data_IF_454622156208
#
_entry.id   IF_454622156208
#
_cell.length_a   1.000
_cell.length_b   1.000
_cell.length_c   1.000
_cell.angle_alpha   90.00
_cell.angle_beta   90.00
_cell.angle_gamma   90.00
#
_symmetry.space_group_name_H-M   'P 1'
#
loop_
_entity.id
_entity.type
_entity.pdbx_description
1 polymer ?
#
# COMPACT_ATOMS: atom_id res chain seq x y z
N UNK A 1 12.79 17.67 -27.35
CA UNK A 1 12.63 16.87 -26.40
C UNK A 1 13.21 16.60 -25.05
N UNK A 2 12.42 18.28 -24.94
CA UNK A 2 12.69 18.63 -22.67
C UNK A 2 12.01 18.87 -21.91
N UNK A 3 10.52 18.72 -22.67
CA UNK A 3 9.15 18.99 -21.96
C UNK A 3 8.90 18.11 -20.90
N UNK A 4 9.43 16.70 -20.92
CA UNK A 4 9.02 16.00 -19.99
C UNK A 4 10.11 14.80 -19.41
N UNK A 5 11.45 15.45 -18.78
CA UNK A 5 12.02 14.63 -18.15
C UNK A 5 11.18 15.14 -16.70
N UNK A 6 11.06 13.84 -16.13
CA UNK A 6 10.61 13.62 -15.25
C UNK A 6 11.88 14.11 -13.92
N UNK A 7 10.95 15.07 -13.02
CA UNK A 7 12.42 15.52 -11.80
C UNK A 7 13.56 14.88 -10.91
N UNK A 8 12.56 13.69 -10.95
CA UNK A 8 13.16 12.31 -10.03
C UNK A 8 14.17 11.89 -11.22
N UNK A 9 14.50 11.53 -12.43
CA UNK A 9 15.29 11.79 -13.17
C UNK A 9 16.22 12.15 -13.75
N UNK A 10 16.53 13.56 -13.12
CA UNK A 10 17.61 14.78 -13.56
C UNK A 10 18.48 14.81 -12.34
N UNK A 11 19.70 15.29 -12.35
CA UNK A 11 20.63 15.32 -11.54
C UNK A 11 20.19 16.18 -10.05
N UNK A 12 19.34 17.14 -10.59
CA UNK A 12 18.65 18.00 -9.38
C UNK A 12 17.60 17.10 -8.31
N UNK A 13 16.87 16.17 -9.34
CA UNK A 13 15.79 15.22 -8.73
C UNK A 13 16.48 14.45 -7.80
N UNK A 14 17.70 13.79 -8.45
CA UNK A 14 18.74 12.79 -7.46
C UNK A 14 18.98 13.43 -6.46
N UNK A 15 19.81 14.94 -6.04
CA UNK A 15 20.13 15.73 -5.12
C UNK A 15 18.79 15.74 -4.25
N UNK A 16 17.44 15.50 -5.06
CA UNK A 16 16.41 16.34 -3.80
C UNK A 16 16.27 14.80 -3.03
N UNK A 17 16.15 13.64 -3.86
CA UNK A 17 15.88 12.61 -3.12
C UNK A 17 16.71 12.16 -2.20
N UNK A 18 18.56 12.37 -2.07
CA UNK A 18 19.35 12.52 -1.24
C UNK A 18 19.00 13.29 -0.09
N UNK A 19 18.81 14.72 -0.62
CA UNK A 19 18.33 15.53 0.68
C UNK A 19 17.17 14.72 1.50
N UNK A 20 16.06 14.39 0.94
CA UNK A 20 15.11 13.85 1.44
C UNK A 20 15.37 12.43 2.06
N UNK A 21 15.97 11.42 1.45
CA UNK A 21 16.22 10.11 2.61
C UNK A 21 17.25 10.84 4.03
N UNK A 22 18.33 12.22 3.60
CA UNK A 22 19.06 12.64 4.90
C UNK A 22 17.96 13.81 6.16
N UNK A 23 16.77 13.84 5.47
CA UNK A 23 15.91 14.84 6.13
C UNK A 23 14.80 14.18 6.90
N UNK A 24 14.13 13.24 6.19
CA UNK A 24 12.99 12.88 7.04
C UNK A 24 13.50 11.51 7.74
N UNK A 25 12.70 12.02 8.80
CA UNK A 25 12.78 11.61 10.21
C UNK A 25 11.83 10.61 10.34
N UNK A 26 12.08 9.63 11.44
CA UNK A 26 11.06 8.84 12.26
C UNK A 26 10.33 9.24 13.10
N UNK A 27 9.67 9.42 13.61
CA UNK A 27 8.84 9.57 14.92
C UNK A 27 8.17 8.79 15.38
N UNK A 28 8.81 7.93 16.61
CA UNK A 28 7.35 6.78 17.34
C UNK A 28 6.88 7.81 18.55
N UNK A 29 5.42 7.34 17.95
CA UNK A 29 4.29 7.52 19.16
C UNK A 29 4.09 6.22 20.06
N UNK A 30 3.92 6.37 21.27
CA UNK A 30 3.92 5.46 21.91
C UNK A 30 2.47 4.94 22.00
N UNK A 31 2.63 3.42 21.96
CA UNK A 31 1.47 2.51 21.40
C UNK A 31 0.71 2.58 23.08
N UNK A 32 -0.82 2.57 23.14
CA UNK A 32 -1.20 2.58 23.95
C UNK A 32 -1.00 1.38 25.08
N UNK A 33 -1.22 1.01 26.36
CA UNK A 33 -1.04 -0.31 27.21
C UNK A 33 -1.94 -1.11 26.86
N UNK A 34 -3.52 -0.65 26.64
CA UNK A 34 -4.19 -1.65 26.17
C UNK A 34 -3.91 -2.56 24.88
N UNK A 35 -2.78 -1.99 24.25
CA UNK A 35 -2.42 -3.06 23.16
C UNK A 35 -1.29 -3.76 23.01
N UNK A 36 -0.64 -4.21 24.86
CA UNK A 36 0.24 -5.19 25.16
C UNK A 36 -0.48 -6.85 24.60
N UNK A 37 -1.54 -6.82 24.86
CA UNK A 37 -2.43 -7.94 24.38
C UNK A 37 -1.83 -8.62 22.90
N UNK A 38 -1.78 -7.83 22.06
CA UNK A 38 -1.62 -7.88 21.05
C UNK A 38 -0.38 -8.02 20.41
N UNK A 39 0.87 -7.35 20.55
CA UNK A 39 1.84 -7.46 20.27
C UNK A 39 2.71 -8.79 20.25
N UNK A 40 2.53 -10.16 21.44
CA UNK A 40 2.55 -11.41 20.48
C UNK A 40 2.65 -11.74 19.39
N UNK A 41 0.95 -11.34 18.66
CA UNK A 41 1.07 -11.93 17.11
C UNK A 41 2.14 -10.86 16.36
N UNK A 42 2.20 -9.68 16.89
CA UNK A 42 2.83 -8.82 15.84
C UNK A 42 4.56 -9.07 15.60
N UNK A 43 4.57 -10.00 17.13
CA UNK A 43 6.16 -10.91 17.44
C UNK A 43 6.11 -11.45 16.22
N UNK A 44 5.26 -12.62 16.15
CA UNK A 44 5.22 -14.00 15.74
C UNK A 44 5.29 -13.31 14.09
N UNK A 45 4.26 -12.46 13.46
CA UNK A 45 4.13 -11.88 12.36
C UNK A 45 5.84 -11.64 11.81
N UNK A 46 6.27 -10.97 12.82
CA UNK A 46 7.47 -10.27 12.37
C UNK A 46 8.11 -10.96 12.12
N UNK A 47 8.43 -12.52 13.32
CA UNK A 47 9.39 -13.33 12.93
C UNK A 47 8.95 -14.59 11.81
N UNK A 48 8.13 -14.49 11.72
CA UNK A 48 8.03 -15.49 10.39
C UNK A 48 7.40 -14.89 8.93
N UNK A 49 7.68 -13.11 8.68
CA UNK A 49 7.38 -12.52 7.55
C UNK A 49 8.55 -11.68 7.37
N UNK A 50 9.64 -11.56 8.04
CA UNK A 50 10.64 -10.80 8.09
C UNK A 50 11.67 -11.06 6.52
N UNK A 51 11.48 -10.54 5.99
CA UNK A 51 11.86 -10.18 4.61
C UNK A 51 11.19 -10.57 3.24
N UNK A 52 10.10 -11.29 3.34
CA UNK A 52 9.11 -12.01 2.36
C UNK A 52 7.60 -11.70 2.86
N UNK A 53 6.84 -11.25 1.64
CA UNK A 53 5.47 -10.68 1.42
C UNK A 53 5.20 -12.39 1.28
N UNK A 54 4.96 -13.23 1.32
CA UNK A 54 4.60 -14.42 1.22
C UNK A 54 3.61 -14.81 2.00
N UNK A 55 2.40 -14.22 2.31
CA UNK A 55 1.47 -14.92 3.27
C UNK A 55 1.50 -16.72 3.19
N UNK A 56 1.88 -17.23 2.55
CA UNK A 56 1.97 -18.98 2.02
C UNK A 56 2.91 -19.48 3.85
N UNK A 57 4.15 -18.58 3.62
CA UNK A 57 4.85 -18.66 5.46
C UNK A 57 4.33 -19.07 6.70
N UNK A 58 3.48 -17.80 6.59
CA UNK A 58 2.28 -17.37 7.98
C UNK A 58 1.85 -18.58 7.75
N UNK A 59 0.96 -18.82 6.56
CA UNK A 59 -0.21 -20.06 7.23
C UNK A 59 0.48 -21.01 7.56
N UNK A 60 1.78 -21.70 6.67
CA UNK A 60 2.35 -22.54 7.30
C UNK A 60 2.32 -23.16 8.42
N UNK A 61 3.50 -21.86 8.98
CA UNK A 61 4.00 -21.67 10.55
C UNK A 61 2.37 -21.69 11.36
N UNK A 62 1.32 -21.14 10.97
CA UNK A 62 0.41 -21.45 11.89
C UNK A 62 -0.96 -22.71 12.09
N UNK A 63 -0.57 -23.27 10.61
CA UNK A 63 -0.91 -24.70 10.78
C UNK A 63 0.24 -25.66 10.96
N UNK A 64 1.17 -25.62 11.11
CA UNK A 64 1.95 -26.06 12.30
C UNK A 64 1.78 -25.91 13.45
N UNK A 65 1.66 -25.00 13.93
CA UNK A 65 1.66 -24.57 15.75
C UNK A 65 -0.30 -24.99 16.16
N UNK A 66 -1.03 -24.53 14.68
CA UNK A 66 -2.53 -26.09 15.12
C UNK A 66 -2.46 -27.55 15.16
N UNK A 67 -1.54 -27.73 14.84
CA UNK A 67 -1.30 -29.55 14.59
C UNK A 67 -0.89 -30.00 15.37
N UNK A 68 0.24 -28.68 15.92
CA UNK A 68 1.41 -29.28 17.04
C UNK A 68 0.68 -29.04 18.38
N UNK A 69 -0.71 -27.99 18.12
CA UNK A 69 -1.20 -28.34 19.61
C UNK A 69 -2.77 -29.66 19.61
N UNK A 70 -3.30 -29.55 18.46
CA UNK A 70 -3.95 -31.22 18.16
C UNK A 70 -2.94 -32.33 18.89
N UNK A 71 -2.01 -32.80 18.22
CA UNK A 71 -1.01 -33.41 18.70
C UNK A 71 -0.59 -33.72 20.11
N UNK A 72 0.00 -32.49 20.92
CA UNK A 72 -0.02 -32.86 22.21
C UNK A 72 -1.38 -32.83 23.04
N UNK A 73 -2.63 -32.38 22.86
CA UNK A 73 -3.77 -32.41 23.40
C UNK A 73 -4.63 -33.63 23.39
N UNK A 74 -4.04 -34.58 22.06
CA UNK A 74 -4.26 -36.22 21.70
C UNK A 74 -3.29 -36.68 23.07
N UNK A 75 -1.75 -36.41 23.11
CA UNK A 75 -1.14 -37.04 23.75
C UNK A 75 -1.42 -36.70 25.07
N UNK A 76 -2.04 -35.64 25.90
CA UNK A 76 -1.83 -35.49 27.53
C UNK A 76 -3.41 -35.60 27.78
N UNK A 77 -4.59 -36.04 26.56
CA UNK A 77 -5.52 -36.52 27.44
C UNK A 77 -5.99 -37.84 27.52
N UNK A 78 -6.32 -38.29 28.92
CA UNK A 78 -6.75 -39.40 29.19
C UNK A 78 -8.02 -39.46 28.82
N UNK A 79 -8.21 -40.31 27.60
CA UNK A 79 -9.99 -40.26 27.01
C UNK A 79 -10.01 -41.38 26.85
N UNK A 80 -10.97 -42.07 25.89
CA UNK A 80 -11.42 -42.91 24.72
C UNK A 80 -10.70 -42.24 23.50
N UNK A 81 -10.18 -43.35 22.66
CA UNK A 81 -9.62 -42.87 21.70
C UNK A 81 -10.08 -41.85 20.13
N UNK A 82 -11.84 -41.77 20.14
CA UNK A 82 -12.43 -41.09 19.64
C UNK A 82 -12.38 -39.42 20.46
N UNK A 83 -12.48 -39.48 21.69
CA UNK A 83 -12.31 -38.76 22.70
C UNK A 83 -11.80 -37.58 22.42
N UNK A 84 -10.01 -38.31 22.52
CA UNK A 84 -8.53 -37.73 21.93
C UNK A 84 -8.50 -37.07 20.92
N UNK A 85 -9.46 -37.96 19.96
CA UNK A 85 -9.23 -37.52 18.51
C UNK A 85 -9.89 -36.16 18.07
N UNK A 86 -11.31 -35.86 18.92
CA UNK A 86 -12.55 -34.76 18.61
C UNK A 86 -11.58 -33.94 19.46
N UNK A 87 -11.19 -33.90 20.70
CA UNK A 87 -10.44 -33.14 21.53
C UNK A 87 -9.10 -32.58 20.98
N UNK A 88 -8.53 -32.75 20.09
CA UNK A 88 -7.04 -32.43 19.44
C UNK A 88 -7.74 -32.28 18.41
N UNK A 89 -8.76 -32.25 17.46
CA UNK A 89 -9.20 -31.66 15.93
C UNK A 89 -9.80 -30.17 16.36
N UNK A 90 -10.61 -30.04 17.80
CA UNK A 90 -11.06 -28.84 18.73
C UNK A 90 -9.73 -27.84 18.73
N UNK A 91 -8.84 -28.21 19.63
CA UNK A 91 -7.90 -27.80 19.84
C UNK A 91 -6.55 -27.23 18.63
N UNK A 92 -6.45 -28.46 17.61
CA UNK A 92 -6.05 -27.87 16.70
C UNK A 92 -6.67 -26.71 15.87
N UNK A 93 -8.26 -26.39 15.40
CA UNK A 93 -9.15 -25.63 15.32
C UNK A 93 -9.10 -24.45 15.91
N UNK A 94 -9.10 -24.44 17.19
CA UNK A 94 -9.33 -23.50 18.44
C UNK A 94 -7.72 -22.50 17.70
N UNK A 95 -6.34 -22.58 18.02
CA UNK A 95 -5.14 -22.27 17.63
C UNK A 95 -5.02 -21.77 16.46
N UNK A 96 -5.56 -22.59 15.39
CA UNK A 96 -5.85 -21.68 14.04
C UNK A 96 -6.67 -20.66 14.02
N UNK A 97 -7.97 -20.57 14.56
CA UNK A 97 -8.77 -19.63 14.87
C UNK A 97 -8.14 -18.35 15.25
N UNK A 98 -7.36 -18.53 16.56
CA UNK A 98 -7.01 -17.46 17.39
C UNK A 98 -6.12 -17.01 16.56
N UNK A 99 -4.56 -17.69 15.94
CA UNK A 99 -3.61 -17.25 15.27
C UNK A 99 -3.97 -16.24 14.06
N UNK A 100 -5.44 -16.94 13.19
CA UNK A 100 -5.94 -16.31 12.20
C UNK A 100 -6.59 -15.03 12.58
N UNK A 101 -7.47 -14.61 13.71
CA UNK A 101 -8.18 -13.99 14.09
C UNK A 101 -7.02 -12.44 14.72
N UNK A 102 -6.00 -13.31 15.44
CA UNK A 102 -5.13 -12.26 15.99
C UNK A 102 -4.15 -12.00 14.31
N UNK A 103 -3.83 -12.26 13.78
CA UNK A 103 -3.01 -11.57 12.14
C UNK A 103 -4.03 -10.85 12.04
N UNK A 104 -5.43 -10.80 11.79
CA UNK A 104 -6.51 -10.09 11.01
C UNK A 104 -6.49 -8.92 12.12
N UNK A 105 -6.84 -9.26 13.41
CA UNK A 105 -6.72 -8.17 14.12
C UNK A 105 -5.56 -6.76 14.52
N UNK A 106 -4.21 -7.40 14.24
CA UNK A 106 -2.86 -6.84 13.93
C UNK A 106 -3.28 -6.18 12.75
N UNK A 107 -3.23 -6.32 11.70
CA UNK A 107 -3.40 -5.69 10.52
C UNK A 107 -4.39 -4.60 10.80
N UNK A 108 -5.55 -4.72 10.80
CA UNK A 108 -6.49 -4.16 11.02
C UNK A 108 -6.45 -3.07 12.15
N UNK A 109 -5.53 -3.24 13.04
CA UNK A 109 -4.94 -2.28 14.38
C UNK A 109 -3.50 -1.37 13.53
N UNK A 110 -3.02 -2.10 12.57
CA UNK A 110 -1.72 -1.17 12.40
C UNK A 110 -1.93 -0.52 10.86
N UNK A 111 -3.20 -0.66 10.57
CA UNK A 111 -4.11 0.21 9.44
C UNK A 111 -5.29 1.24 10.23
N UNK A 112 -6.02 0.58 11.30
CA UNK A 112 -6.72 1.93 11.86
C UNK A 112 -6.22 2.52 12.92
N UNK A 113 -5.47 2.28 13.35
CA UNK A 113 -4.79 2.74 14.77
C UNK A 113 -3.45 4.05 14.64
N UNK A 114 -3.98 5.02 14.69
CA UNK A 114 -2.59 6.10 14.55
C UNK A 114 -0.78 5.70 15.31
N UNK A 115 -0.66 4.31 16.06
CA UNK A 115 0.33 3.95 16.25
C UNK A 115 1.43 3.46 16.14
N UNK A 116 2.60 4.10 16.49
CA UNK A 116 3.62 3.03 15.94
C UNK A 116 4.51 4.45 15.27
N UNK A 117 4.25 5.05 14.40
CA UNK A 117 5.59 5.59 13.93
C UNK A 117 4.81 6.80 12.86
N UNK A 118 5.41 8.07 12.86
CA UNK A 118 5.03 8.97 12.19
C UNK A 118 6.79 9.57 10.97
N UNK A 119 6.25 9.91 9.62
CA UNK A 119 7.39 10.27 8.85
C UNK A 119 7.09 12.01 9.14
N UNK A 120 8.26 12.48 10.04
CA UNK A 120 7.81 13.97 9.89
C UNK A 120 9.48 14.38 8.79
N UNK A 121 8.76 15.59 8.32
CA UNK A 121 9.56 16.51 7.16
C UNK A 121 9.63 17.62 7.78
N UNK A 122 11.18 18.45 7.86
CA UNK A 122 11.19 19.80 7.82
C UNK A 122 10.25 20.86 7.41
N UNK A 123 10.06 21.69 8.33
CA UNK A 123 8.86 23.13 7.70
C UNK A 123 9.18 23.90 5.89
N UNK A 124 10.34 23.75 6.49
CA UNK A 124 11.15 24.48 4.92
C UNK A 124 12.13 23.18 3.98
N UNK A 125 11.28 22.14 4.07
CA UNK A 125 12.03 20.86 3.20
C UNK A 125 11.42 21.58 1.78
N UNK A 126 12.42 21.21 0.71
CA UNK A 126 11.75 21.98 -0.70
C UNK A 126 11.15 20.77 -1.16
N UNK A 127 10.58 19.75 -0.68
CA UNK A 127 9.77 18.48 -0.58
C UNK A 127 8.94 18.46 -0.11
N UNK A 128 7.57 17.29 -0.59
CA UNK A 128 6.69 16.66 0.56
C UNK A 128 6.67 15.12 0.15
N UNK A 129 6.37 14.54 1.24
CA UNK A 129 5.73 13.10 1.27
C UNK A 129 4.53 12.90 0.27
N UNK A 130 4.53 12.01 -0.35
CA UNK A 130 3.54 11.36 -0.90
C UNK A 130 3.50 9.66 -1.08
N UNK A 131 2.12 9.77 -1.15
CA UNK A 131 1.97 7.65 -1.59
C UNK A 131 0.59 7.65 -2.24
N UNK A 132 1.33 7.04 -3.77
CA UNK A 132 1.06 7.60 -5.25
C UNK A 132 0.19 5.94 -5.26
N UNK A 133 0.05 5.01 -4.46
CA UNK A 133 -0.50 3.67 -4.87
C UNK A 133 -1.24 3.37 -3.37
N UNK A 134 -2.48 3.56 -4.14
CA UNK A 134 -3.41 3.59 -2.39
C UNK A 134 -4.70 2.75 -2.70
N UNK A 135 -5.17 1.96 -2.25
CA UNK A 135 -6.16 1.18 -2.18
C UNK A 135 -7.67 1.15 -1.25
N UNK A 136 -8.47 1.36 -1.23
CA UNK A 136 -9.38 1.48 -0.26
C UNK A 136 -10.82 0.75 -0.63
N UNK A 137 -12.11 0.32 0.56
CA UNK A 137 -13.02 -0.41 0.15
C UNK A 137 -13.35 -0.46 -0.98
N UNK A 138 -13.77 0.56 -1.38
CA UNK A 138 -14.00 0.49 -3.34
C UNK A 138 -13.13 -0.38 -3.89
N UNK A 139 -12.12 -0.94 -3.31
CA UNK A 139 -11.60 -2.31 -4.64
C UNK A 139 -11.07 -3.47 -3.52
N UNK A 140 -9.84 -3.26 -3.41
CA UNK A 140 -9.31 -4.55 -1.96
C UNK A 140 -8.68 -4.18 -0.94
N UNK A 141 -8.68 -2.81 -0.63
CA UNK A 141 -8.32 -2.14 0.32
C UNK A 141 -9.02 -1.88 2.26
N UNK A 142 -8.53 -1.99 3.06
CA UNK A 142 -9.41 -2.56 4.54
C UNK A 142 -9.93 -0.97 4.49
N UNK A 143 -8.88 0.51 4.41
CA UNK A 143 -10.09 1.76 5.11
C UNK A 143 -11.16 2.02 4.00
N UNK A 144 -11.86 2.71 4.89
CA UNK A 144 -12.46 3.40 3.41
C UNK A 144 -11.73 4.52 3.06
N UNK A 145 -12.07 5.03 1.86
CA UNK A 145 -11.47 6.30 1.09
C UNK A 145 -11.29 8.18 2.22
N UNK A 146 -12.08 8.06 3.43
CA UNK A 146 -11.67 8.82 4.12
C UNK A 146 -10.83 8.36 5.44
N UNK A 147 -10.93 7.31 5.63
CA UNK A 147 -10.36 6.79 6.59
C UNK A 147 -8.77 6.57 6.11
N UNK A 148 -8.78 6.20 4.73
CA UNK A 148 -6.85 6.29 4.13
C UNK A 148 -6.66 7.89 3.94
N UNK A 149 -7.15 8.53 4.13
CA UNK A 149 -6.72 10.11 3.88
C UNK A 149 -6.32 10.29 5.32
N UNK A 150 -7.00 10.34 6.18
CA UNK A 150 -6.86 10.66 7.89
C UNK A 150 -5.45 9.84 8.04
N UNK A 151 -5.31 8.63 7.60
CA UNK A 151 -3.81 7.82 7.57
C UNK A 151 -2.92 8.36 7.39
N UNK A 152 -3.03 8.49 5.88
CA UNK A 152 -1.69 9.09 5.05
C UNK A 152 -1.46 10.65 5.91
N UNK A 153 -2.60 11.58 6.60
CA UNK A 153 -2.31 12.78 6.37
C UNK A 153 -1.41 12.26 8.22
N UNK A 154 -1.95 11.34 9.16
CA UNK A 154 -1.54 11.45 10.36
C UNK A 154 -0.10 10.27 10.12
N UNK A 155 0.20 10.02 9.42
CA UNK A 155 1.92 9.26 8.73
C UNK A 155 2.85 10.10 8.22
N UNK A 156 2.03 11.74 8.14
CA UNK A 156 2.85 13.26 7.93
C UNK A 156 3.20 12.98 6.18
N UNK A 157 2.26 12.42 5.33
CA UNK A 157 2.16 12.63 4.27
C UNK A 157 1.33 13.67 3.69
N UNK A 158 1.57 14.62 2.51
CA UNK A 158 0.94 15.81 2.17
C UNK A 158 0.42 15.40 0.87
N UNK A 159 0.58 14.13 0.03
CA UNK A 159 -0.25 14.23 -1.06
C UNK A 159 -0.86 12.71 -1.12
N UNK A 160 -1.68 11.76 -1.26
CA UNK A 160 -2.10 10.56 -1.27
C UNK A 160 -2.59 10.56 -3.11
N UNK A 161 -2.34 9.64 -3.47
CA UNK A 161 -3.28 9.05 -4.73
C UNK A 161 -4.00 7.87 -4.46
N UNK A 162 -5.24 7.79 -4.22
CA UNK A 162 -6.28 6.86 -4.50
C UNK A 162 -6.40 6.18 -5.51
N UNK A 163 -6.17 4.81 -5.80
CA UNK A 163 -5.77 4.12 -7.37
C UNK A 163 -6.09 2.88 -6.58
N UNK A 164 -7.52 2.35 -6.73
CA UNK A 164 -8.43 1.44 -6.52
C UNK A 164 -8.27 0.86 -7.96
N UNK A 165 -8.44 -0.87 -7.89
CA UNK A 165 -8.28 -1.91 -9.01
C UNK A 165 -9.62 -1.70 -10.27
N UNK A 166 -9.62 -0.34 -10.82
CA UNK A 166 -10.04 -0.49 -12.09
C UNK A 166 -11.73 0.60 -11.55
N UNK A 167 -11.81 1.08 -10.79
CA UNK A 167 -12.19 2.30 -10.61
C UNK A 167 -11.55 4.04 -10.02
N UNK A 168 -12.32 4.86 -10.65
CA UNK A 168 -11.81 5.95 -9.54
C UNK A 168 -12.62 6.68 -8.68
N UNK A 169 -13.31 6.15 -7.95
CA UNK A 169 -15.05 5.94 -7.25
C UNK A 169 -13.91 6.49 -5.77
N UNK A 170 -12.86 5.89 -5.47
CA UNK A 170 -12.47 5.47 -3.75
C UNK A 170 -11.42 7.33 -3.97
N UNK A 171 -11.06 7.55 -5.30
CA UNK A 171 -10.55 9.29 -5.40
C UNK A 171 -11.26 10.14 -5.23
N UNK A 172 -12.70 10.03 -5.44
CA UNK A 172 -13.54 10.97 -5.79
C UNK A 172 -13.70 10.82 -4.56
N UNK A 173 -14.62 10.20 -3.65
CA UNK A 173 -14.67 10.17 -2.43
C UNK A 173 -13.58 10.93 -1.56
N UNK A 174 -12.54 10.05 -1.51
CA UNK A 174 -11.34 10.84 -0.71
C UNK A 174 -11.42 12.92 -0.86
N UNK A 175 -11.18 12.94 -2.45
CA UNK A 175 -11.18 14.02 -2.69
C UNK A 175 -12.29 15.31 -2.17
N UNK A 176 -13.75 14.81 -2.08
CA UNK A 176 -14.48 15.87 -1.69
C UNK A 176 -14.54 15.70 0.06
N UNK A 177 -14.43 14.57 0.26
CA UNK A 177 -14.08 15.02 1.78
C UNK A 177 -13.10 15.54 2.27
N UNK A 178 -11.96 15.92 1.45
CA UNK A 178 -10.87 17.24 1.70
C UNK A 178 -11.47 18.39 1.66
N UNK A 179 -12.09 18.77 0.50
CA UNK A 179 -12.22 19.53 -0.20
C UNK A 179 -13.43 20.34 0.91
N UNK A 180 -14.66 19.23 1.03
CA UNK A 180 -15.28 19.93 1.99
C UNK A 180 -15.20 20.20 3.41
N UNK A 181 -14.35 19.78 4.10
CA UNK A 181 -13.55 19.76 5.60
C UNK A 181 -13.12 21.25 5.29
N UNK A 182 -11.92 21.28 4.29
CA UNK A 182 -11.70 22.62 3.90
C UNK A 182 -12.52 23.62 3.55
N UNK A 183 -13.38 23.66 3.05
CA UNK A 183 -14.42 24.99 3.00
C UNK A 183 -15.46 25.03 4.49
N UNK A 184 -15.30 24.12 5.17
CA UNK A 184 -16.14 24.51 6.58
C UNK A 184 -15.07 25.07 7.27
N UNK A 185 -13.41 24.76 6.99
CA UNK A 185 -12.56 25.32 8.13
C UNK A 185 -12.67 27.32 7.35
N UNK A 186 -12.80 27.17 6.79
CA UNK A 186 -12.47 28.48 5.69
C UNK A 186 -14.03 29.74 6.41
N UNK A 187 -15.31 29.09 6.98
CA UNK A 187 -15.76 29.32 7.35
C UNK A 187 -15.38 29.63 9.00
N UNK A 188 -14.40 29.83 9.73
CA UNK A 188 -14.45 29.69 11.04
C UNK A 188 -14.86 28.64 11.67
N UNK A 189 -15.71 28.05 11.48
CA UNK A 189 -15.46 26.53 12.23
C UNK A 189 -14.07 25.44 12.77
N UNK A 190 -13.64 25.68 14.10
CA UNK A 190 -12.07 25.31 14.42
C UNK A 190 -12.42 23.70 14.25
N UNK A 191 -13.08 23.03 13.01
CA UNK A 191 -13.12 21.70 13.56
C UNK A 191 -12.45 20.83 12.52
N UNK A 192 -11.88 20.63 11.41
CA UNK A 192 -11.38 19.99 10.66
C UNK A 192 -10.79 21.20 9.34
N UNK A 193 -9.09 21.48 9.30
CA UNK A 193 -8.03 21.52 8.15
C UNK A 193 -7.69 20.43 7.81
N UNK A 194 -7.72 19.73 6.42
CA UNK A 194 -6.68 18.92 5.96
C UNK A 194 -5.96 19.35 5.30
N UNK A 195 -4.89 19.70 5.62
CA UNK A 195 -3.50 19.89 4.44
C UNK A 195 -3.06 18.82 4.05
N UNK A 196 -4.14 18.19 2.94
CA UNK A 196 -3.61 17.04 2.26
C UNK A 196 -4.37 17.47 0.93
N UNK A 197 -3.26 16.50 0.11
CA UNK A 197 -3.85 16.79 -1.37
C UNK A 197 -4.30 15.43 -2.02
N UNK A 198 -5.40 15.06 -2.53
CA UNK A 198 -5.88 13.98 -2.74
C UNK A 198 -5.88 13.83 -4.10
N UNK A 199 -5.26 13.27 -4.83
CA UNK A 199 -5.29 12.65 -6.42
C UNK A 199 -6.31 11.53 -6.66
N UNK A 200 -6.86 11.58 -8.13
CA UNK A 200 -7.64 11.15 -8.59
C UNK A 200 -7.06 9.93 -9.39
N UNK A 201 -7.11 8.19 -9.12
CA UNK A 201 -6.61 7.51 -10.42
C UNK A 201 -7.34 6.64 -10.02
N UNK A 202 -6.68 5.58 -10.51
CA UNK A 202 -7.19 3.73 -10.62
C UNK A 202 -6.02 2.87 -10.57
N UNK A 203 -6.08 2.01 -10.12
CA UNK A 203 -4.59 0.49 -10.50
C UNK A 203 -5.56 0.01 -11.17
N UNK A 204 -5.53 0.11 -13.17
CA UNK A 204 -5.88 -0.82 -14.29
C UNK A 204 -5.37 -2.14 -13.90
N UNK A 205 -5.87 -2.92 -13.65
CA UNK A 205 -5.72 -4.54 -13.66
C UNK A 205 -5.88 -5.56 -14.59
N UNK A 206 -5.32 -5.17 -15.74
CA UNK A 206 -5.09 -6.05 -17.03
C UNK A 206 -4.48 -7.11 -16.59
N UNK A 207 -3.16 -7.82 -17.52
CA UNK A 207 -2.49 -8.59 -18.01
C UNK A 207 -1.37 -7.76 -17.27
N UNK A 208 -0.85 -6.90 -16.88
CA UNK A 208 0.13 -6.11 -16.32
C UNK A 208 -0.81 -4.72 -15.53
N UNK A 209 -0.39 -4.27 -14.51
CA UNK A 209 -0.92 -2.93 -13.65
C UNK A 209 -0.16 -1.97 -13.87
N UNK A 210 -1.19 -1.22 -14.18
CA UNK A 210 -0.69 0.47 -14.20
C UNK A 210 -1.75 1.19 -12.91
N UNK A 211 -0.57 2.19 -12.32
CA UNK A 211 -0.94 3.14 -12.01
C UNK A 211 -1.68 4.68 -12.85
N UNK A 212 -3.04 5.10 -12.66
CA UNK A 212 -3.27 5.76 -13.90
C UNK A 212 -3.82 6.86 -13.18
N UNK A 213 -2.61 8.26 -12.94
CA UNK A 213 -3.29 9.59 -12.25
C UNK A 213 -4.17 10.32 -12.76
N UNK A 214 -4.69 11.28 -12.38
CA UNK A 214 -5.87 12.31 -13.10
C UNK A 214 -6.31 12.04 -14.36
N UNK A 215 -7.12 10.85 -14.31
CA UNK A 215 -7.89 10.26 -15.01
C UNK A 215 -9.17 10.33 -14.87
N UNK A 216 -10.36 10.81 -15.26
CA UNK A 216 -11.79 11.05 -14.89
C UNK A 216 -12.91 10.35 -15.19
N UNK A 217 -12.15 9.03 -15.80
CA UNK A 217 -13.53 7.88 -15.64
C UNK A 217 -12.57 6.56 -16.12
N UNK A 218 -13.28 5.50 -15.22
CA UNK A 218 -12.62 4.13 -15.14
C UNK A 218 -12.13 3.56 -16.44
N UNK A 219 -11.31 3.12 -16.72
CA UNK A 219 -10.48 2.42 -17.59
C UNK A 219 -10.44 1.06 -17.19
N UNK A 220 -11.40 -0.06 -17.84
CA UNK A 220 -11.48 -1.52 -17.83
C UNK A 220 -10.95 -2.68 -18.28
N UNK A 221 -10.10 -3.47 -17.99
CA UNK A 221 -9.76 -4.44 -18.62
C UNK A 221 -10.65 -5.22 -19.53
N UNK A 222 -11.92 -5.01 -19.00
CA UNK A 222 -12.94 -5.48 -20.12
C UNK A 222 -13.14 -5.00 -21.36
N UNK A 223 -12.84 -3.52 -21.29
CA UNK A 223 -12.75 -3.10 -23.20
C UNK A 223 -11.48 -2.81 -23.22
N UNK A 224 -10.30 -2.21 -22.73
CA UNK A 224 -9.09 -2.12 -22.85
C UNK A 224 -8.04 -3.31 -22.60
N UNK A 225 -7.25 -3.47 -23.73
CA UNK A 225 -5.98 -4.06 -23.17
C UNK A 225 -5.00 -3.25 -23.11
N UNK A 226 -3.24 -3.86 -22.24
CA UNK A 226 -2.72 -2.68 -21.88
C UNK A 226 -2.41 -1.33 -22.72
N UNK A 227 -1.84 -1.36 -24.23
CA UNK A 227 -2.05 -0.36 -25.12
C UNK A 227 -3.03 0.76 -25.26
N UNK A 228 -4.00 -0.01 -25.60
CA UNK A 228 -5.14 0.58 -25.84
C UNK A 228 -5.65 1.63 -24.07
N UNK A 229 -5.41 0.88 -22.79
CA UNK A 229 -5.44 1.40 -22.03
C UNK A 229 -4.26 2.29 -21.19
N UNK A 230 -3.49 2.34 -22.11
CA UNK A 230 -2.61 3.56 -22.00
C UNK A 230 -2.66 4.78 -22.56
N UNK A 231 -3.32 4.83 -24.01
CA UNK A 231 -3.85 5.90 -24.90
C UNK A 231 -4.36 6.25 -24.35
N UNK A 232 -6.06 5.47 -23.80
CA UNK A 232 -7.36 6.27 -22.97
C UNK A 232 -6.80 6.57 -21.74
N UNK A 233 -6.01 6.52 -20.96
CA UNK A 233 -5.42 7.22 -19.80
C UNK A 233 -5.16 8.97 -20.21
N UNK A 234 -4.00 8.57 -21.21
CA UNK A 234 -3.58 9.61 -22.10
C UNK A 234 -4.38 11.12 -22.30
N UNK A 235 -5.47 10.43 -23.29
CA UNK A 235 -6.44 11.15 -23.79
C UNK A 235 -7.35 11.72 -22.60
N UNK A 236 -7.68 11.46 -21.02
CA UNK A 236 -7.75 12.24 -20.24
C UNK A 236 -7.26 13.19 -19.87
N UNK A 237 -5.54 12.84 -20.75
CA UNK A 237 -4.71 13.70 -20.02
C UNK A 237 -4.33 13.26 -18.60
N UNK A 238 -4.50 12.08 -18.18
CA UNK A 238 -3.63 11.32 -17.12
C UNK A 238 -2.16 10.75 -17.28
N UNK A 239 -1.50 10.53 -15.96
CA UNK A 239 -0.18 10.29 -16.08
C UNK A 239 -0.59 8.74 -16.19
N UNK A 240 0.59 7.64 -16.80
CA UNK A 240 0.65 6.60 -16.46
C UNK A 240 1.83 5.61 -16.09
N UNK A 241 1.47 5.46 -14.92
CA UNK A 241 3.21 4.96 -14.33
C UNK A 241 2.41 3.09 -14.20
N UNK A 242 3.77 2.58 -14.43
CA UNK A 242 3.60 0.65 -14.91
C UNK A 242 3.74 0.56 -13.35
N UNK A 243 3.45 0.08 -12.80
CA UNK A 243 2.97 -0.65 -11.57
C UNK A 243 3.25 -2.03 -11.42
N UNK A 244 4.83 -2.03 -10.26
CA UNK A 244 5.49 -3.49 -9.79
C UNK A 244 5.29 -4.32 -10.97
N UNK A 245 6.65 -3.46 -11.98
CA UNK A 245 6.26 -4.07 -13.11
C UNK A 245 6.84 -5.57 -13.58
N UNK A 246 7.90 -5.99 -12.27
CA UNK A 246 8.57 -7.51 -12.32
C UNK A 246 7.22 -8.23 -12.29
N UNK A 247 6.08 -7.93 -11.48
CA UNK A 247 4.52 -8.89 -11.65
C UNK A 247 4.17 -8.91 -12.99
N UNK A 248 4.49 -8.12 -13.32
CA UNK A 248 3.35 -7.89 -14.90
C UNK A 248 3.66 -9.36 -16.07
N UNK A 249 2.93 -9.57 -17.27
CA UNK A 249 3.20 -10.07 -18.15
C UNK A 249 3.48 -9.67 -19.11
N UNK A 250 4.05 -8.12 -19.37
CA UNK A 250 4.65 -7.75 -20.36
C UNK A 250 5.87 -7.05 -20.05
N UNK A 251 6.97 -6.97 -20.97
CA UNK A 251 8.08 -6.65 -21.03
C UNK A 251 8.45 -5.06 -20.55
N UNK A 252 9.38 -4.60 -19.81
CA UNK A 252 9.66 -3.09 -19.70
C UNK A 252 9.32 -2.28 -20.42
N UNK A 253 10.38 -3.11 -22.08
CA UNK A 253 10.29 -2.54 -23.35
C UNK A 253 9.26 -2.38 -23.77
N UNK A 254 8.42 -3.20 -23.97
CA UNK A 254 6.88 -3.16 -24.34
C UNK A 254 5.89 -1.66 -23.90
N UNK A 255 6.32 -1.86 -22.38
CA UNK A 255 5.99 -0.82 -22.12
C UNK A 255 5.98 0.45 -22.48
N UNK A 256 7.52 0.59 -22.20
CA UNK A 256 8.11 2.02 -22.53
C UNK A 256 7.62 2.42 -24.22
N UNK A 257 7.80 1.64 -25.04
CA UNK A 257 7.12 1.55 -26.46
C UNK A 257 5.89 1.97 -26.45
N UNK A 258 5.01 1.86 -25.65
CA UNK A 258 3.57 2.11 -25.37
C UNK A 258 3.31 3.51 -24.80
N UNK A 259 4.07 3.90 -24.48
CA UNK A 259 4.36 5.73 -24.01
C UNK A 259 3.58 5.41 -22.55
N UNK A 260 4.02 4.55 -21.44
CA UNK A 260 4.48 5.05 -19.85
C UNK A 260 5.01 6.10 -19.60
N UNK A 261 4.75 7.11 -18.72
CA UNK A 261 5.14 7.91 -18.27
C UNK A 261 6.80 7.51 -17.27
N UNK A 262 6.28 6.40 -16.20
CA UNK A 262 7.33 5.81 -15.75
C UNK A 262 6.68 4.49 -15.14
N UNK A 263 7.93 4.02 -13.98
CA UNK A 263 7.71 2.60 -13.37
C UNK A 263 7.60 3.30 -11.87
N UNK A 264 6.86 2.10 -10.96
CA UNK A 264 7.38 1.61 -9.73
C UNK A 264 8.57 0.87 -9.59
N UNK A 265 9.60 1.58 -8.80
CA UNK A 265 10.35 0.85 -8.72
C UNK A 265 10.57 0.36 -7.20
N UNK A 266 10.30 0.94 -6.19
CA UNK A 266 10.19 0.24 -4.97
C UNK A 266 7.96 0.17 -4.56
N UNK A 267 8.01 -1.26 -4.42
CA UNK A 267 6.90 -1.38 -3.96
C UNK A 267 6.68 -2.45 -2.86
N UNK A 268 6.35 -1.80 -1.45
CA UNK A 268 6.58 -2.44 -0.26
C UNK A 268 7.85 -2.95 0.25
N UNK A 269 8.31 -4.24 0.18
CA UNK A 269 9.75 -4.99 0.35
C UNK A 269 10.20 -4.91 -0.90
N UNK A 270 10.11 -4.93 -2.22
CA UNK A 270 10.20 -5.12 -3.73
C UNK A 270 10.91 -3.87 -4.22
N UNK A 271 12.20 -4.02 -4.58
CA UNK A 271 12.83 -2.97 -4.76
C UNK A 271 13.13 -3.44 -6.60
N UNK A 272 12.54 -2.62 -7.35
CA UNK A 272 13.44 -2.91 -8.99
C UNK A 272 14.95 -2.68 -9.13
N UNK A 273 15.09 -3.47 -9.75
CA UNK A 273 16.52 -3.95 -10.98
C UNK A 273 17.02 -2.61 -10.75
N UNK A 274 18.75 -2.50 -11.20
CA UNK A 274 19.52 -1.41 -11.54
C UNK A 274 19.08 -1.10 -12.91
N UNK A 275 18.86 -2.16 -13.88
CA UNK A 275 18.62 -1.86 -15.18
C UNK A 275 17.09 -0.79 -15.31
N UNK A 276 16.37 -1.34 -14.62
CA UNK A 276 15.13 -0.29 -14.76
C UNK A 276 15.99 0.79 -14.22
N UNK A 277 16.40 1.07 -13.19
CA UNK A 277 16.62 2.45 -12.94
C UNK A 277 16.89 3.26 -14.05
N UNK A 278 18.37 2.56 -14.20
CA UNK A 278 19.00 3.38 -15.67
C UNK A 278 18.25 3.05 -16.84
N UNK A 279 16.99 2.67 -16.80
CA UNK A 279 16.19 2.94 -18.23
C UNK A 279 15.34 3.95 -17.90
N UNK A 280 15.35 4.23 -16.66
CA UNK A 280 14.51 5.13 -16.20
C UNK A 280 15.18 6.45 -16.20
N UNK A 281 16.26 6.82 -16.01
CA UNK A 281 17.44 7.86 -16.08
C UNK A 281 17.50 8.11 -17.84
N UNK A 282 17.68 7.46 -18.55
CA UNK A 282 17.97 7.36 -19.83
C UNK A 282 17.53 7.71 -20.59
N UNK A 283 15.90 7.68 -20.42
CA UNK A 283 14.43 7.93 -21.07
C UNK A 283 13.50 9.50 -20.16
N UNK A 284 14.29 10.25 -19.21
CA UNK A 284 13.36 10.91 -18.47
C UNK A 284 12.10 10.46 -18.05
N UNK A 285 12.18 9.23 -17.28
CA UNK A 285 11.13 8.57 -16.80
C UNK A 285 10.31 8.90 -15.38
N UNK A 286 9.29 8.94 -14.75
CA UNK A 286 8.81 8.87 -13.77
C UNK A 286 9.24 7.57 -12.59
N UNK A 287 9.64 7.85 -11.39
CA UNK A 287 10.36 6.94 -10.36
C UNK A 287 9.86 6.95 -9.26
N UNK A 288 8.79 5.52 -9.27
CA UNK A 288 7.65 6.10 -8.27
C UNK A 288 8.19 4.70 -7.16
N UNK A 289 8.26 4.61 -5.35
CA UNK A 289 8.57 4.11 -4.55
C UNK A 289 6.93 4.19 -4.22
N UNK A 290 6.13 3.35 -3.60
CA UNK A 290 4.87 2.75 -3.31
C UNK A 290 4.85 2.28 -2.25
N UNK A 291 4.05 2.09 -1.35
CA UNK A 291 3.61 0.79 -0.51
C UNK A 291 2.33 -0.11 -1.19
N UNK A 292 1.72 0.38 -2.41
CA UNK A 292 0.87 -0.39 -2.85
C UNK A 292 -0.52 -0.66 -1.57
N UNK A 293 -0.08 0.60 -0.74
CA UNK A 293 -1.08 0.49 0.52
C UNK A 293 -2.94 -0.04 0.70
N UNK A 294 -3.03 -1.39 0.90
CA UNK A 294 -4.33 -1.70 0.97
C UNK A 294 -5.21 -1.82 2.89
#
# INVERSE_FOLDING_TARGET
MGELAWFATTPEGEQLGKLAAQLVQVEWHRVPIWFAPIEPFRWLITLTSAGYPHAKWLAVTYSLLSLLAGFVAFLLIRARRWQRLAIAAVASLNVMLTLSGGFVAVNWFESMMPFGMRWVVPEDAPFVLANLHTHTTQSNGFLTPEQAVLWHLRRGYRVVAITDSNTIKGGEIAKKFVESANLHSALRLPRLSLPLTVLVGEEFRGKTHLVMLNIRRDISPRDFDVPAAIREAKRQGGIVIAAHPWSGRHSIHELLEWGVDGFEIVNGTVLGDEKLRALCHKHGLAVLGSLDFR
#
